data_IF_366456822013
#
_entry.id   IF_366456822013
#
_cell.length_a   1.000
_cell.length_b   1.000
_cell.length_c   1.000
_cell.angle_alpha   90.00
_cell.angle_beta   90.00
_cell.angle_gamma   90.00
#
_symmetry.space_group_name_H-M   'P 1'
#
loop_
_entity.id
_entity.type
_entity.pdbx_description
1 polymer ?
#
# COMPACT_ATOMS: atom_id res chain seq x y z
N UNK A 1 -17.19 2.95 7.81
CA UNK A 1 -15.77 3.76 7.66
C UNK A 1 -15.41 3.40 5.79
N UNK A 2 -14.40 4.00 6.10
CA UNK A 2 -13.54 4.34 4.72
C UNK A 2 -12.14 3.78 4.39
N UNK A 3 -11.86 3.37 2.79
CA UNK A 3 -10.76 3.10 2.61
C UNK A 3 -10.33 3.48 1.64
N UNK A 4 -9.12 4.42 1.56
CA UNK A 4 -8.09 4.43 0.26
C UNK A 4 -7.24 3.22 0.07
N UNK A 5 -7.97 3.09 -1.46
CA UNK A 5 -6.77 2.09 -2.15
C UNK A 5 -5.98 2.71 -2.94
N UNK A 6 -4.42 2.27 -2.90
CA UNK A 6 -3.48 2.87 -3.76
C UNK A 6 -2.86 1.58 -4.30
N UNK A 7 -2.96 2.04 -5.75
CA UNK A 7 -2.26 1.30 -6.81
C UNK A 7 -0.66 0.89 -6.70
N UNK A 8 -0.30 -0.40 -7.39
CA UNK A 8 0.90 -0.91 -7.78
C UNK A 8 1.93 0.63 -8.77
N UNK A 9 2.75 -0.21 -9.16
CA UNK A 9 3.77 1.29 -9.90
C UNK A 9 3.20 0.60 -11.06
N UNK A 10 2.13 -0.19 -11.56
CA UNK A 10 1.79 -0.02 -12.73
C UNK A 10 0.32 1.40 -13.24
N UNK A 11 0.19 1.85 -12.07
CA UNK A 11 -0.49 2.71 -12.14
C UNK A 11 -2.16 2.28 -11.47
N UNK A 12 -2.98 3.52 -11.75
CA UNK A 12 -4.80 3.00 -11.73
C UNK A 12 -5.45 1.91 -12.34
N UNK A 13 -5.13 0.57 -12.28
CA UNK A 13 -5.55 -0.65 -13.27
C UNK A 13 -6.46 -0.98 -13.06
N UNK A 14 -7.26 -2.38 -13.61
CA UNK A 14 -8.43 -2.77 -12.83
C UNK A 14 -8.04 -3.40 -11.79
N UNK A 15 -6.62 -4.15 -11.59
CA UNK A 15 -6.46 -5.02 -10.33
C UNK A 15 -7.19 -4.44 -9.01
N UNK A 16 -6.39 -2.88 -9.16
CA UNK A 16 -6.51 -1.87 -7.68
C UNK A 16 -7.98 -1.66 -7.70
N UNK A 17 -9.00 -1.40 -8.83
CA UNK A 17 -10.28 -0.80 -8.92
C UNK A 17 -11.17 -2.09 -8.12
N UNK A 18 -10.46 -3.62 -8.39
CA UNK A 18 -11.02 -5.14 -7.86
C UNK A 18 -11.07 -5.03 -6.58
N UNK A 19 -9.71 -4.75 -5.86
CA UNK A 19 -9.82 -4.37 -4.15
C UNK A 19 -10.62 -3.34 -4.03
N UNK A 20 -10.90 -1.95 -4.71
CA UNK A 20 -11.64 -1.61 -3.98
C UNK A 20 -13.31 -1.93 -3.97
N UNK A 21 -13.52 -2.34 -4.91
CA UNK A 21 -15.09 -3.30 -5.00
C UNK A 21 -14.91 -4.60 -4.23
N UNK A 22 -14.03 -5.07 -3.61
CA UNK A 22 -13.87 -5.93 -2.63
C UNK A 22 -14.04 -5.54 -1.33
N UNK A 23 -13.62 -4.79 -1.06
CA UNK A 23 -13.78 -3.70 0.51
C UNK A 23 -15.55 -3.19 0.26
N UNK A 24 -15.49 -2.72 -1.39
CA UNK A 24 -17.13 -2.41 -0.83
C UNK A 24 -17.74 -3.51 -1.05
N UNK A 25 -17.59 -4.82 -1.29
CA UNK A 25 -18.51 -6.05 -0.54
C UNK A 25 -18.66 -6.55 0.40
N UNK A 26 -17.32 -5.58 1.48
CA UNK A 26 -17.51 -5.94 2.61
C UNK A 26 -18.04 -4.81 3.62
N UNK A 27 -18.67 -3.87 2.87
CA UNK A 27 -19.58 -2.71 3.60
C UNK A 27 -18.68 -1.47 3.59
N UNK A 28 -17.48 -1.59 3.38
CA UNK A 28 -16.56 -0.14 3.44
C UNK A 28 -17.17 0.63 2.14
N UNK A 29 -16.90 2.17 2.58
CA UNK A 29 -17.00 3.08 1.47
C UNK A 29 -15.08 2.70 1.00
N UNK A 30 -14.96 2.54 -0.29
CA UNK A 30 -13.67 2.19 -1.06
C UNK A 30 -13.17 3.09 -2.24
N UNK A 31 -12.45 3.94 -1.79
CA UNK A 31 -11.88 4.75 -3.17
C UNK A 31 -10.77 4.41 -3.09
N UNK A 32 -10.40 3.80 -4.89
CA UNK A 32 -9.06 3.86 -5.79
C UNK A 32 -8.70 5.05 -5.84
N UNK A 33 -7.22 5.71 -5.22
CA UNK A 33 -7.20 6.89 -5.98
C UNK A 33 -5.72 6.52 -7.03
N UNK A 34 -5.58 7.48 -7.98
CA UNK A 34 -4.64 7.94 -8.75
C UNK A 34 -3.58 8.51 -8.36
N UNK A 35 -2.61 8.42 -8.08
CA UNK A 35 -1.37 8.83 -7.90
C UNK A 35 -0.27 9.52 -9.22
N UNK A 36 -0.42 9.12 -10.67
CA UNK A 36 -0.03 9.45 -11.11
C UNK A 36 -0.46 10.52 -12.52
N UNK A 37 -2.05 10.29 -12.01
CA UNK A 37 -2.37 11.42 -12.61
C UNK A 37 -3.25 11.35 -14.08
N UNK A 38 -3.77 11.60 -15.03
CA UNK A 38 -4.49 11.60 -15.87
C UNK A 38 -4.71 9.70 -16.40
N UNK A 39 -5.19 8.96 -15.20
CA UNK A 39 -5.46 7.75 -15.41
C UNK A 39 -4.56 6.78 -15.81
N UNK A 40 -2.92 7.00 -15.91
CA UNK A 40 -1.97 6.88 -16.39
C UNK A 40 -1.63 5.14 -15.95
N UNK A 41 -1.81 4.48 -16.76
CA UNK A 41 -1.00 2.88 -16.48
C UNK A 41 -0.52 2.74 -17.16
N UNK A 42 0.35 1.11 -17.18
CA UNK A 42 0.88 0.40 -17.79
C UNK A 42 1.27 -0.97 -18.02
N UNK A 43 1.60 -1.75 -18.67
CA UNK A 43 2.12 -3.03 -18.01
C UNK A 43 3.39 -3.40 -18.75
N UNK A 44 4.29 -2.30 -19.30
CA UNK A 44 5.32 -2.08 -19.29
C UNK A 44 6.46 -1.63 -18.11
N UNK A 45 7.16 -2.80 -17.66
CA UNK A 45 8.10 -2.13 -16.89
C UNK A 45 8.87 -1.16 -16.91
N UNK A 46 9.39 -0.78 -17.90
CA UNK A 46 10.36 0.46 -18.04
C UNK A 46 9.29 1.69 -18.06
N UNK A 47 8.26 1.70 -18.66
CA UNK A 47 7.04 3.02 -18.57
C UNK A 47 6.58 3.26 -17.26
N UNK A 48 6.13 1.75 -16.48
CA UNK A 48 6.15 1.69 -15.11
C UNK A 48 7.27 2.53 -13.64
N UNK A 49 8.19 2.17 -14.21
CA UNK A 49 9.48 2.63 -13.56
C UNK A 49 9.44 4.23 -14.16
N UNK A 50 9.46 4.84 -15.07
CA UNK A 50 9.08 6.23 -15.38
C UNK A 50 8.29 6.51 -14.43
N UNK A 51 7.00 6.45 -14.45
CA UNK A 51 5.60 7.02 -13.49
C UNK A 51 6.10 6.81 -12.28
N UNK A 52 6.27 5.48 -11.44
CA UNK A 52 6.92 5.86 -10.09
C UNK A 52 8.26 6.68 -9.83
N UNK A 53 9.01 7.10 -10.38
CA UNK A 53 9.94 7.87 -10.20
C UNK A 53 9.95 9.16 -10.74
N UNK A 54 8.61 9.53 -11.40
CA UNK A 54 8.60 11.14 -11.43
C UNK A 54 7.34 11.21 -10.19
N UNK A 55 6.59 10.61 -9.61
CA UNK A 55 5.63 10.46 -8.38
C UNK A 55 6.79 10.70 -7.07
N UNK A 56 7.90 9.81 -7.22
CA UNK A 56 8.61 10.36 -6.13
C UNK A 56 9.50 11.46 -5.73
N UNK A 57 10.06 12.03 -7.72
CA UNK A 57 10.78 12.66 -7.66
C UNK A 57 10.02 13.78 -7.00
N UNK A 58 8.90 13.95 -7.17
CA UNK A 58 7.51 15.56 -6.98
C UNK A 58 7.08 14.78 -5.46
N UNK A 59 7.70 14.83 -4.24
CA UNK A 59 6.50 14.21 -3.14
C UNK A 59 5.84 15.32 -2.82
N UNK A 60 5.98 16.92 -2.78
CA UNK A 60 4.90 17.13 -2.94
C UNK A 60 3.52 17.13 -3.45
N UNK A 61 3.52 16.71 -4.67
CA UNK A 61 2.45 16.85 -5.44
C UNK A 61 1.82 15.15 -4.99
N UNK A 62 2.59 14.33 -4.99
CA UNK A 62 2.48 12.72 -4.14
C UNK A 62 1.71 12.79 -3.31
N UNK A 63 1.86 13.59 -2.64
CA UNK A 63 1.30 14.09 -0.92
C UNK A 63 -0.07 14.78 -0.82
N UNK A 64 0.25 15.68 -1.85
CA UNK A 64 -1.16 16.48 -2.41
C UNK A 64 -2.18 15.70 -3.00
N UNK A 65 -1.92 14.96 -3.91
CA UNK A 65 -2.91 14.04 -5.12
C UNK A 65 -3.23 12.66 -3.74
N UNK A 66 -2.87 11.88 -2.32
CA UNK A 66 -3.01 11.46 -1.48
C UNK A 66 -4.16 12.09 -1.13
N UNK A 67 -4.15 13.42 -0.45
CA UNK A 67 -4.69 14.25 0.30
C UNK A 67 -6.02 14.49 0.03
N UNK A 68 -6.16 14.42 -1.10
CA UNK A 68 -6.90 15.13 -2.34
C UNK A 68 -8.01 13.82 -2.34
N UNK A 69 -7.34 12.61 -2.77
CA UNK A 69 -8.06 11.75 -2.78
C UNK A 69 -8.93 11.05 -1.08
N UNK A 70 -7.85 11.22 -0.08
CA UNK A 70 -8.27 10.88 1.10
C UNK A 70 -9.96 12.52 1.72
N UNK A 71 -9.67 13.49 1.36
CA UNK A 71 -10.49 14.53 1.08
C UNK A 71 -11.81 13.98 0.74
N UNK A 72 -11.49 13.78 -0.69
CA UNK A 72 -13.30 13.58 -1.38
C UNK A 72 -13.73 12.28 -0.78
N UNK A 73 -12.94 11.03 -0.36
CA UNK A 73 -13.68 10.12 0.32
C UNK A 73 -14.21 10.51 1.96
N UNK A 74 -13.74 11.42 2.33
CA UNK A 74 -14.26 12.12 3.96
C UNK A 74 -15.24 12.56 3.56
N UNK A 75 -15.65 13.48 2.67
CA UNK A 75 -17.22 13.91 2.22
C UNK A 75 -18.30 13.71 1.51
N UNK A 76 -17.71 11.74 1.02
CA UNK A 76 -18.62 11.39 0.96
C UNK A 76 -20.07 10.50 2.31
N UNK A 77 -21.33 11.51 1.36
CA UNK A 77 -22.45 10.79 2.74
C UNK A 77 -22.34 10.11 3.18
N UNK A 78 -21.70 8.67 2.79
CA UNK A 78 -21.78 7.08 3.36
C UNK A 78 -20.35 6.68 4.07
N UNK A 79 -19.86 7.68 4.38
CA UNK A 79 -18.53 7.60 4.80
C UNK A 79 -18.02 8.18 6.27
N UNK A 80 -17.98 7.90 7.31
CA UNK A 80 -17.52 8.15 8.78
C UNK A 80 -16.23 8.99 8.68
N UNK A 81 -15.79 10.00 8.58
CA UNK A 81 -15.10 10.91 8.18
C UNK A 81 -13.85 10.29 9.43
N UNK A 82 -13.99 10.18 10.33
CA UNK A 82 -13.08 9.78 11.75
C UNK A 82 -12.89 8.18 11.41
N UNK A 83 -13.57 7.44 10.45
CA UNK A 83 -13.54 5.84 10.33
C UNK A 83 -12.56 5.78 9.06
N UNK A 84 -11.46 6.27 8.44
CA UNK A 84 -10.50 6.35 7.43
C UNK A 84 -9.48 5.47 7.39
N UNK A 85 -9.46 4.61 6.95
CA UNK A 85 -7.91 3.75 6.80
C UNK A 85 -7.47 4.28 5.40
N UNK A 86 -5.99 4.03 5.25
CA UNK A 86 -5.62 3.22 3.80
C UNK A 86 -4.69 2.07 3.43
N UNK A 87 -4.55 1.11 2.47
CA UNK A 87 -3.79 0.12 1.57
C UNK A 87 -3.04 0.43 0.31
N UNK A 88 -2.40 -0.18 0.14
CA UNK A 88 -1.79 0.02 -0.60
C UNK A 88 -0.98 -1.18 -1.18
N UNK A 89 -0.73 -1.39 -2.37
CA UNK A 89 -0.11 -2.20 -3.29
C UNK A 89 1.38 -2.09 -3.81
N UNK A 90 2.35 -2.72 -3.32
CA UNK A 90 3.78 -2.42 -4.02
C UNK A 90 4.23 -0.76 -3.92
N UNK A 91 4.20 -0.34 -4.69
CA UNK A 91 4.76 1.33 -4.76
C UNK A 91 3.04 2.34 -3.87
N UNK A 92 2.21 1.39 -3.57
CA UNK A 92 0.86 2.30 -3.26
C UNK A 92 1.27 1.77 -1.66
N UNK A 93 1.88 0.62 -1.05
CA UNK A 93 2.31 0.26 -0.08
C UNK A 93 3.49 1.14 0.44
N UNK A 94 4.43 1.30 -0.17
CA UNK A 94 5.33 2.68 0.15
C UNK A 94 4.82 4.00 0.59
N UNK A 95 3.63 4.27 -0.41
CA UNK A 95 2.58 5.69 -0.07
C UNK A 95 2.23 5.97 1.44
N UNK A 96 1.06 4.69 1.52
CA UNK A 96 0.73 4.82 2.46
C UNK A 96 1.29 4.98 3.77
N UNK A 97 2.60 3.71 3.98
CA UNK A 97 3.47 3.77 5.19
C UNK A 97 4.00 5.42 5.09
N UNK A 98 4.35 6.05 4.15
CA UNK A 98 5.09 7.31 4.19
C UNK A 98 3.82 8.77 4.63
N UNK A 99 2.22 8.17 4.19
CA UNK A 99 1.46 9.00 5.25
C UNK A 99 1.05 8.89 6.62
N UNK A 100 1.32 7.62 6.72
CA UNK A 100 1.71 7.60 8.42
C UNK A 100 2.49 7.97 8.65
N UNK A 101 3.88 7.93 8.73
CA UNK A 101 4.99 8.70 9.05
C UNK A 101 5.46 9.90 9.19
N UNK A 102 4.37 10.97 8.00
CA UNK A 102 3.73 12.18 8.35
C UNK A 102 2.93 12.46 8.80
N UNK A 103 2.20 11.39 9.51
CA UNK A 103 1.40 12.01 10.90
C UNK A 103 -0.23 11.98 10.46
N UNK A 104 -0.39 11.87 8.58
CA UNK A 104 -1.53 12.03 8.29
C UNK A 104 -2.95 10.92 8.92
N UNK A 105 -4.03 11.64 9.24
CA UNK A 105 -4.91 11.21 10.60
C UNK A 105 -5.81 9.54 9.87
N UNK A 106 -5.34 9.01 9.79
CA UNK A 106 -5.78 7.68 9.34
C UNK A 106 -5.98 7.04 10.64
N UNK A 107 -6.88 5.99 11.02
CA UNK A 107 -7.49 5.26 11.78
C UNK A 107 -6.18 4.20 11.88
N UNK A 108 -6.07 3.44 10.33
CA UNK A 108 -4.90 2.37 10.19
C UNK A 108 -4.69 2.37 8.73
N UNK A 109 -3.37 1.75 8.82
CA UNK A 109 -2.56 1.54 7.33
C UNK A 109 -2.38 0.06 7.09
N UNK A 110 -2.13 -0.17 5.78
CA UNK A 110 -2.11 -1.80 5.40
C UNK A 110 -0.93 -1.77 4.25
N UNK A 111 0.03 -2.33 4.22
CA UNK A 111 1.42 -2.18 3.10
C UNK A 111 0.80 -3.58 2.48
N UNK A 112 0.99 -3.55 1.15
CA UNK A 112 0.92 -5.18 1.08
C UNK A 112 2.31 -5.12 -0.34
N UNK A 113 3.74 -6.00 0.34
CA UNK A 113 4.41 -5.99 -0.36
C UNK A 113 5.09 -4.62 -1.04
N UNK A 114 5.16 -3.66 -0.15
CA UNK A 114 5.04 -2.68 -0.06
C UNK A 114 7.14 -2.29 0.36
N UNK A 115 7.67 -1.24 -0.45
CA UNK A 115 8.51 -0.52 -0.37
C UNK A 115 8.77 -0.21 1.04
N UNK A 116 9.75 -0.54 2.13
CA UNK A 116 10.13 -0.05 3.46
C UNK A 116 11.03 1.06 3.45
N UNK A 117 11.88 0.97 2.88
CA UNK A 117 12.97 2.25 3.09
C UNK A 117 12.46 3.28 2.67
N UNK A 118 12.73 4.20 3.51
CA UNK A 118 12.29 6.11 3.10
C UNK A 118 13.55 6.77 3.87
N UNK A 119 13.72 8.04 3.24
CA UNK A 119 14.38 9.29 3.11
C UNK A 119 13.98 10.20 4.63
N UNK A 120 12.46 10.16 4.86
CA UNK A 120 11.88 10.45 5.60
C UNK A 120 11.38 9.69 6.68
N UNK A 121 12.20 9.30 7.48
CA UNK A 121 11.86 8.50 8.72
C UNK A 121 10.53 8.92 9.68
N UNK A 122 9.70 7.86 10.12
CA UNK A 122 9.14 8.92 10.88
C UNK A 122 9.87 8.96 12.28
N UNK A 123 9.06 10.06 13.41
CA UNK A 123 9.72 10.86 14.37
C UNK A 123 8.93 10.47 15.74
N UNK A 124 9.47 10.80 16.95
CA UNK A 124 8.90 9.84 18.35
C UNK A 124 7.47 10.91 17.91
N UNK A 125 6.31 9.82 18.00
CA UNK A 125 4.73 10.45 18.59
C UNK A 125 4.48 10.71 17.20
N UNK A 126 4.99 10.89 15.98
CA UNK A 126 4.69 10.91 14.40
C UNK A 126 3.81 10.14 14.05
N UNK A 127 3.09 9.00 14.26
CA UNK A 127 2.55 7.91 13.95
C UNK A 127 1.22 7.88 14.40
N UNK A 128 0.55 7.86 14.04
CA UNK A 128 -0.95 7.59 14.56
C UNK A 128 -2.29 7.04 14.69
N UNK A 129 -1.82 6.54 12.61
CA UNK A 129 -2.78 5.34 12.42
C UNK A 129 -1.82 3.70 12.91
N UNK A 130 -2.30 2.73 13.60
CA UNK A 130 -2.81 1.60 13.19
C UNK A 130 -1.78 0.63 12.19
N UNK A 131 -0.67 0.23 12.38
CA UNK A 131 0.13 -0.01 11.00
C UNK A 131 -0.08 -1.93 11.16
N UNK A 132 -0.45 -2.27 9.56
CA UNK A 132 0.21 -3.67 9.32
C UNK A 132 0.70 -3.55 7.99
N UNK A 133 1.63 -4.46 7.82
CA UNK A 133 2.91 -4.70 7.05
C UNK A 133 2.65 -6.07 6.68
N UNK A 134 2.49 -6.15 5.30
CA UNK A 134 2.38 -7.94 4.60
C UNK A 134 3.36 -7.70 4.15
N UNK A 135 4.49 -8.52 4.23
CA UNK A 135 5.67 -8.88 3.87
C UNK A 135 6.13 -10.29 2.96
N UNK A 136 6.33 -10.14 1.59
CA UNK A 136 6.67 -11.73 1.04
C UNK A 136 8.27 -12.17 1.87
N UNK A 137 8.51 -13.02 2.38
CA UNK A 137 9.81 -13.43 2.43
C UNK A 137 10.79 -13.85 1.33
N UNK A 138 10.22 -13.97 0.25
CA UNK A 138 11.02 -14.22 -0.82
C UNK A 138 11.69 -12.91 -1.68
N UNK A 139 10.80 -11.35 -0.98
CA UNK A 139 10.93 -10.01 -2.08
C UNK A 139 12.50 -10.19 -1.53
N UNK A 140 12.59 -9.99 -3.38
CA UNK A 140 14.56 -9.49 -3.83
C UNK A 140 14.47 -7.74 -3.57
N UNK A 141 13.18 -7.24 -3.74
CA UNK A 141 13.18 -5.64 -3.54
C UNK A 141 12.99 -5.51 -2.49
N UNK A 142 12.60 -5.84 -1.21
CA UNK A 142 12.71 -5.58 -0.09
C UNK A 142 13.60 -6.13 0.61
N UNK A 143 14.99 -5.74 1.17
CA UNK A 143 15.91 -6.63 1.57
C UNK A 143 15.71 -6.77 3.16
N UNK A 144 16.58 -7.58 3.55
CA UNK A 144 16.18 -7.58 5.30
C UNK A 144 17.17 -6.94 5.80
N UNK A 145 17.70 -5.65 5.51
CA UNK A 145 18.25 -4.55 6.15
C UNK A 145 16.91 -3.72 6.49
N UNK A 146 16.11 -3.70 5.09
CA UNK A 146 15.02 -2.70 4.92
C UNK A 146 14.39 -3.14 6.15
N UNK A 147 13.98 -4.34 6.31
CA UNK A 147 12.71 -4.59 6.98
C UNK A 147 13.75 -4.70 8.71
N UNK A 148 14.60 -4.94 9.09
CA UNK A 148 15.43 -4.45 10.29
C UNK A 148 14.99 -2.65 10.35
N UNK A 149 15.41 -1.90 9.77
CA UNK A 149 15.50 -0.71 9.66
C UNK A 149 14.10 0.23 9.69
N UNK A 150 12.91 -0.61 8.96
CA UNK A 150 11.71 -0.48 9.64
C UNK A 150 11.29 -0.53 10.66
N UNK A 151 11.72 -1.35 10.83
CA UNK A 151 10.85 -1.94 12.57
C UNK A 151 11.49 -1.04 13.72
N UNK A 152 13.18 -1.02 13.30
CA UNK A 152 13.97 -0.11 14.52
C UNK A 152 13.20 1.48 14.50
N UNK A 153 12.48 1.79 13.17
CA UNK A 153 11.56 2.93 12.76
C UNK A 153 10.60 2.86 13.83
N UNK A 154 9.92 2.09 13.79
CA UNK A 154 8.13 1.97 14.35
C UNK A 154 8.52 1.97 15.94
N UNK A 155 9.74 1.05 16.19
CA UNK A 155 10.07 0.96 17.53
C UNK A 155 10.24 2.19 17.93
N UNK A 156 11.03 2.95 17.80
CA UNK A 156 11.93 4.19 17.99
C UNK A 156 11.06 5.18 17.81
N UNK A 157 9.78 5.02 16.91
CA UNK A 157 8.66 6.57 16.71
C UNK A 157 7.35 6.15 17.92
N UNK A 158 7.72 5.08 18.41
CA UNK A 158 6.37 4.55 19.44
C UNK A 158 5.08 4.22 18.72
N UNK A 159 5.62 3.66 17.26
CA UNK A 159 4.08 3.14 16.54
C UNK A 159 3.34 1.94 17.06
N UNK A 160 1.90 1.99 16.84
CA UNK A 160 1.34 0.47 16.96
C UNK A 160 1.38 -0.26 15.65
N UNK A 161 2.01 -1.42 15.44
CA UNK A 161 2.38 -1.91 14.06
C UNK A 161 2.72 -3.25 14.74
N UNK A 162 2.11 -4.24 13.24
CA UNK A 162 2.26 -5.37 12.88
C UNK A 162 3.03 -5.57 11.84
N UNK A 163 3.99 -6.61 12.00
CA UNK A 163 4.97 -6.97 10.63
C UNK A 163 4.61 -8.40 10.85
N UNK A 164 4.29 -9.08 9.24
CA UNK A 164 3.71 -10.36 9.22
C UNK A 164 5.04 -10.21 7.71
N UNK A 165 5.71 -11.40 8.17
CA UNK A 165 6.59 -12.37 7.01
C UNK A 165 5.50 -13.21 6.28
N UNK A 166 5.06 -13.66 5.22
CA UNK A 166 4.40 -14.60 4.64
C UNK A 166 5.36 -15.32 3.60
N UNK A 167 5.69 -16.80 4.24
CA UNK A 167 6.66 -17.49 3.83
C UNK A 167 5.95 -18.43 2.31
N UNK A 168 7.50 -17.88 1.42
CA UNK A 168 7.57 -18.19 0.34
C UNK A 168 6.78 -17.44 -0.54
N UNK A 169 6.32 -16.04 -0.49
CA UNK A 169 5.95 -14.83 -1.15
C UNK A 169 7.00 -14.65 -1.68
N UNK A 170 7.13 -13.98 -2.95
CA UNK A 170 7.89 -12.65 -3.55
C UNK A 170 6.92 -11.14 -3.71
N UNK A 171 7.34 -11.05 -3.90
CA UNK A 171 7.06 -8.99 -4.55
C UNK A 171 5.77 -9.79 -5.53
N UNK A 172 4.54 -8.63 -5.02
CA UNK A 172 3.65 -8.58 -6.05
C UNK A 172 2.63 -10.05 -5.85
N UNK A 173 2.82 -10.68 -4.62
CA UNK A 173 1.89 -11.73 -4.42
C UNK A 173 0.81 -12.08 -3.72
N UNK A 174 0.22 -10.56 -4.09
CA UNK A 174 -1.63 -10.53 -3.59
C UNK A 174 -1.92 -9.91 -4.97
N UNK A 175 -1.33 -10.30 -6.58
CA UNK A 175 -1.62 -9.85 -7.46
C UNK A 175 -2.04 -10.89 -8.58
N UNK A 176 -2.94 -11.48 -9.02
CA UNK A 176 -3.67 -12.65 -9.93
C UNK A 176 -2.36 -12.77 -11.14
N UNK A 177 -2.25 -11.36 -11.84
CA UNK A 177 -1.37 -10.78 -12.92
C UNK A 177 0.39 -10.98 -12.45
N UNK A 178 0.33 -11.05 -12.32
CA UNK A 178 2.36 -11.17 -10.98
C UNK A 178 3.28 -11.54 -11.64
N UNK A 179 2.82 -12.83 -12.14
CA UNK A 179 3.37 -14.34 -13.15
C UNK A 179 3.52 -13.80 -14.49
N UNK A 180 2.26 -13.11 -14.71
CA UNK A 180 2.60 -12.73 -16.15
C UNK A 180 3.11 -11.10 -16.23
N UNK A 181 2.63 -10.76 -15.53
CA UNK A 181 3.61 -9.03 -15.60
C UNK A 181 5.08 -9.24 -15.07
N UNK A 182 5.61 -10.14 -14.74
CA UNK A 182 7.23 -10.91 -14.31
C UNK A 182 7.75 -11.18 -15.46
N UNK A 183 7.27 -12.29 -16.30
CA UNK A 183 7.37 -13.02 -16.83
C UNK A 183 7.67 -12.23 -18.56
N UNK A 184 7.98 -10.57 -18.72
CA UNK A 184 8.37 -10.36 -20.09
C UNK A 184 9.76 -10.69 -21.11
N UNK A 185 9.65 -10.94 -21.86
CA UNK A 185 10.70 -11.29 -22.71
C UNK A 185 12.02 -11.10 -22.99
N UNK A 186 12.54 -10.37 -21.90
CA UNK A 186 13.35 -9.29 -21.03
C UNK A 186 13.71 -8.91 -20.10
N UNK A 187 13.49 -10.21 -19.25
CA UNK A 187 13.97 -9.57 -17.61
C UNK A 187 12.95 -8.55 -16.80
N UNK A 188 11.91 -9.15 -16.63
CA UNK A 188 11.01 -8.62 -16.80
C UNK A 188 11.44 -8.62 -14.30
N UNK A 189 10.42 -8.10 -14.05
CA UNK A 189 10.72 -7.39 -12.70
C UNK A 189 10.57 -9.08 -11.79
N UNK A 190 11.45 -9.63 -10.67
CA UNK A 190 11.05 -10.55 -9.48
C UNK A 190 9.55 -10.92 -8.94
N UNK A 191 8.52 -10.77 -9.51
CA UNK A 191 7.67 -10.66 -9.08
C UNK A 191 6.78 -12.09 -9.49
N UNK A 192 5.54 -12.55 -8.02
CA UNK A 192 5.01 -13.35 -8.22
C UNK A 192 4.07 -13.85 -7.64
N UNK A 193 2.42 -14.57 -7.76
CA UNK A 193 1.08 -14.55 -7.43
C UNK A 193 1.51 -15.99 -6.47
N UNK A 194 1.09 -15.72 -5.20
CA UNK A 194 1.15 -16.30 -4.53
C UNK A 194 -0.76 -16.55 -3.65
N UNK A 195 -1.37 -17.71 -4.35
CA UNK A 195 -2.83 -17.44 -3.75
C UNK A 195 -2.99 -17.86 -2.35
N UNK A 196 -1.93 -18.29 -1.52
CA UNK A 196 -1.75 -19.05 -0.28
C UNK A 196 -1.74 -17.41 0.72
N UNK A 197 -0.79 -16.80 0.42
CA UNK A 197 -0.43 -15.42 0.96
C UNK A 197 -1.42 -14.31 0.28
N UNK A 198 -1.89 -14.01 -0.56
CA UNK A 198 -3.01 -13.58 -1.11
C UNK A 198 -4.50 -13.72 -0.39
N UNK A 199 -4.63 -15.12 0.36
CA UNK A 199 -6.04 -15.30 1.13
C UNK A 199 -5.52 -15.03 2.20
N UNK A 200 -4.18 -15.14 3.01
CA UNK A 200 -3.69 -14.76 4.66
C UNK A 200 -3.77 -13.51 4.43
N UNK A 201 -2.72 -12.72 3.64
CA UNK A 201 -2.87 -11.15 3.55
C UNK A 201 -4.00 -10.32 4.14
N UNK A 202 -4.74 -11.12 2.88
CA UNK A 202 -6.35 -10.41 2.92
C UNK A 202 -7.30 -10.60 3.97
N UNK A 203 -7.31 -12.16 5.03
CA UNK A 203 -7.84 -12.24 6.24
C UNK A 203 -7.29 -11.66 7.26
N UNK A 204 -6.27 -11.60 7.48
CA UNK A 204 -5.16 -10.33 8.52
C UNK A 204 -5.40 -8.57 8.40
N UNK A 205 -5.85 -8.52 7.22
CA UNK A 205 -6.06 -7.00 6.65
C UNK A 205 -7.39 -7.28 7.67
N UNK A 206 -8.46 -8.06 7.27
CA UNK A 206 -10.16 -7.90 7.76
C UNK A 206 -10.20 -7.73 9.23
N UNK A 207 -9.28 -8.72 9.77
CA UNK A 207 -8.99 -8.86 11.44
C UNK A 207 -8.46 -7.39 11.89
N UNK A 208 -7.49 -6.70 11.24
CA UNK A 208 -7.25 -5.77 11.51
C UNK A 208 -7.85 -4.49 11.43
N UNK A 209 -9.02 -4.60 10.67
CA UNK A 209 -9.56 -3.48 10.02
C UNK A 209 -11.01 -3.45 11.46
N UNK A 210 -11.44 -4.79 12.03
CA UNK A 210 -12.09 -5.06 13.00
C UNK A 210 -11.57 -3.70 14.15
N UNK A 211 -10.15 -4.10 14.68
CA UNK A 211 -9.46 -3.55 15.74
C UNK A 211 -9.15 -2.43 15.90
N UNK A 212 -9.06 -1.86 14.45
CA UNK A 212 -9.30 -0.27 13.81
C UNK A 212 -10.71 0.32 14.11
N UNK A 213 -11.43 0.04 13.83
CA UNK A 213 -12.74 0.18 13.31
C UNK A 213 -13.83 0.34 14.75
N UNK A 214 -13.79 -0.77 15.30
CA UNK A 214 -14.55 -1.22 16.36
C UNK A 214 -15.67 -2.47 16.22
#
# INVERSE_FOLDING_TARGET
>A
PGVVVVHEWWGLNDYTKRRARDLAGLGYSALAIDMYGDGKNTEHPKDAMAFMQAALKDSAASSARFQAGLDLLKKQPQTHPDKVAAIGYCFGGAVVLNAARQGVPLAGVVSFHGALATKTPATPGSVKAKILVEHGALDSMVTADNVAAFKAEMDKAGADYQFVSLEGAKHGFSNPDADRLGHGDHGGPDIGYSKAADEKCWADMQKKKKKIFG
#
